data_IF_511564350348
#
_entry.id   IF_511564350348
#
_cell.length_a   1.000
_cell.length_b   1.000
_cell.length_c   1.000
_cell.angle_alpha   90.00
_cell.angle_beta   90.00
_cell.angle_gamma   90.00
#
_symmetry.space_group_name_H-M   'P 1'
#
loop_
_entity.id
_entity.type
_entity.pdbx_description
1 polymer ?
#
# COMPACT_ATOMS: atom_id res chain seq x y z
N UNK A 1 -16.45 -0.61 32.81
CA UNK A 1 -15.44 -1.83 31.91
C UNK A 1 -14.70 -1.38 31.17
N UNK A 2 -13.22 -1.42 31.30
CA UNK A 2 -12.74 -1.24 29.70
C UNK A 2 -11.94 -2.12 29.28
N UNK A 3 -12.28 -2.87 28.41
CA UNK A 3 -12.18 -3.97 27.72
C UNK A 3 -10.61 -3.83 27.19
N UNK A 4 -10.06 -5.11 27.23
CA UNK A 4 -8.66 -5.12 27.14
C UNK A 4 -8.11 -4.75 26.17
N UNK A 5 -6.85 -3.70 26.23
CA UNK A 5 -6.44 -2.78 25.13
C UNK A 5 -5.50 -3.72 23.91
N UNK A 6 -5.34 -5.10 24.75
CA UNK A 6 -4.62 -5.98 23.29
C UNK A 6 -5.68 -6.55 22.43
N UNK A 7 -7.13 -6.73 22.87
CA UNK A 7 -8.30 -7.29 21.95
C UNK A 7 -8.67 -6.12 20.80
N UNK A 8 -8.03 -4.74 20.86
CA UNK A 8 -8.41 -3.40 19.82
C UNK A 8 -7.32 -3.78 18.68
N UNK A 9 -6.06 -4.53 18.66
CA UNK A 9 -5.37 -4.39 17.72
C UNK A 9 -6.07 -5.42 16.47
N UNK A 10 -7.14 -6.44 16.28
CA UNK A 10 -7.95 -7.30 15.37
C UNK A 10 -9.42 -6.42 15.07
N UNK A 11 -9.76 -5.86 15.91
CA UNK A 11 -10.87 -5.24 15.80
C UNK A 11 -11.16 -3.69 14.83
N UNK A 12 -9.74 -2.84 15.11
CA UNK A 12 -9.59 -1.72 14.43
C UNK A 12 -9.40 -1.95 13.06
N UNK A 13 -8.61 -3.40 12.82
CA UNK A 13 -8.31 -3.83 11.30
C UNK A 13 -9.45 -4.77 10.52
N UNK A 14 -10.22 -4.95 11.37
CA UNK A 14 -11.51 -6.24 11.16
C UNK A 14 -12.39 -4.22 10.67
N UNK A 15 -12.54 -3.17 11.13
CA UNK A 15 -13.36 -2.36 11.09
C UNK A 15 -13.28 -1.85 9.75
N UNK A 16 -11.98 -1.49 9.48
CA UNK A 16 -11.55 -0.66 8.18
C UNK A 16 -11.51 -1.66 6.99
N UNK A 17 -11.66 -2.82 7.18
CA UNK A 17 -11.99 -4.10 6.19
C UNK A 17 -13.23 -4.58 5.93
N UNK A 18 -14.46 -4.65 7.08
CA UNK A 18 -15.86 -4.34 7.28
C UNK A 18 -16.27 -3.34 6.38
N UNK A 19 -16.12 -1.62 7.14
CA UNK A 19 -16.47 -0.99 5.97
C UNK A 19 -15.85 -0.21 4.96
N UNK A 20 -14.71 -1.34 4.24
CA UNK A 20 -14.29 -0.79 3.10
C UNK A 20 -15.37 -2.10 1.99
N UNK A 21 -15.49 -3.23 2.54
CA UNK A 21 -16.30 -4.11 2.10
C UNK A 21 -17.45 -3.54 2.02
N UNK A 22 -18.03 -3.28 3.10
CA UNK A 22 -19.49 -2.67 2.56
C UNK A 22 -19.76 -1.08 2.15
N UNK A 23 -18.80 -0.39 2.24
CA UNK A 23 -19.07 0.79 0.84
C UNK A 23 -18.75 0.49 -0.30
N UNK A 24 -18.41 -1.00 -0.32
CA UNK A 24 -17.55 -1.48 -1.83
C UNK A 24 -18.89 -2.11 -2.44
N UNK A 25 -19.97 -3.00 -1.29
CA UNK A 25 -20.99 -3.91 -1.44
C UNK A 25 -22.28 -2.66 -2.06
N UNK A 26 -22.39 -1.62 -1.40
CA UNK A 26 -23.43 -0.99 -1.24
C UNK A 26 -23.60 -0.15 -2.62
N UNK A 27 -21.83 0.26 -3.36
CA UNK A 27 -21.73 1.12 -4.34
C UNK A 27 -21.98 0.21 -5.34
N UNK A 28 -21.65 -0.93 -5.12
CA UNK A 28 -22.33 -1.82 -6.25
C UNK A 28 -23.17 -2.08 -6.62
N UNK A 29 -23.91 -2.50 -5.58
CA UNK A 29 -25.49 -2.96 -5.53
C UNK A 29 -26.17 -1.57 -6.44
N UNK A 30 -25.85 -0.27 -5.60
CA UNK A 30 -26.07 1.10 -6.52
C UNK A 30 -26.22 1.19 -8.13
N UNK A 31 -24.14 1.43 -8.19
CA UNK A 31 -24.04 1.27 -9.60
C UNK A 31 -24.70 -0.06 -10.74
N UNK A 32 -24.60 -1.22 -10.38
CA UNK A 32 -25.53 -2.54 -11.19
C UNK A 32 -27.05 -2.11 -11.35
N UNK A 33 -27.99 -1.26 -10.70
CA UNK A 33 -29.06 -0.90 -10.78
C UNK A 33 -29.31 0.04 -11.50
N UNK A 34 -27.87 1.15 -11.69
CA UNK A 34 -28.14 2.22 -12.32
C UNK A 34 -28.09 2.04 -13.57
N UNK A 35 -27.25 1.19 -14.16
CA UNK A 35 -26.42 0.41 -15.13
C UNK A 35 -27.84 -0.39 -16.22
N UNK A 36 -28.47 -1.45 -15.33
CA UNK A 36 -30.03 -1.84 -15.72
C UNK A 36 -30.83 -0.54 -16.11
N UNK A 37 -31.29 0.20 -15.61
CA UNK A 37 -32.41 1.21 -15.49
C UNK A 37 -31.79 2.10 -16.90
N UNK A 38 -30.58 2.46 -17.26
CA UNK A 38 -30.20 2.74 -18.11
C UNK A 38 -30.17 1.99 -19.77
N UNK A 39 -30.00 1.06 -19.15
CA UNK A 39 -30.10 0.15 -20.47
C UNK A 39 -31.84 -0.28 -20.89
N UNK A 40 -32.39 -0.61 -20.42
CA UNK A 40 -33.90 -0.71 -20.40
C UNK A 40 -34.39 0.57 -20.90
N UNK A 41 -34.15 1.69 -20.73
CA UNK A 41 -34.18 3.11 -21.12
C UNK A 41 -33.50 3.11 -22.91
N UNK A 42 -32.15 3.05 -22.58
CA UNK A 42 -31.57 3.17 -23.86
C UNK A 42 -32.66 1.98 -24.97
N UNK A 43 -32.97 0.89 -24.43
CA UNK A 43 -33.86 -0.70 -25.32
C UNK A 43 -35.01 0.17 -25.51
N UNK A 44 -35.55 1.03 -25.06
CA UNK A 44 -36.60 1.64 -25.30
C UNK A 44 -37.14 2.99 -25.97
N UNK A 45 -35.84 3.61 -26.24
CA UNK A 45 -35.79 4.60 -27.02
C UNK A 45 -34.88 4.03 -28.44
N UNK A 46 -34.34 3.15 -28.70
CA UNK A 46 -34.58 2.22 -29.81
C UNK A 46 -35.17 1.53 -30.73
N UNK A 47 -36.25 0.63 -29.69
CA UNK A 47 -37.26 0.24 -29.77
C UNK A 47 -38.63 1.76 -30.74
N UNK A 48 -38.48 2.96 -29.86
CA UNK A 48 -39.05 3.79 -30.48
C UNK A 48 -38.76 4.41 -31.99
N UNK A 49 -37.20 4.00 -31.76
CA UNK A 49 -36.38 4.94 -32.67
C UNK A 49 -36.84 3.96 -34.03
N UNK A 50 -36.94 2.66 -33.74
CA UNK A 50 -37.38 1.68 -34.67
C UNK A 50 -38.84 1.71 -35.40
N UNK A 51 -39.88 1.90 -34.83
CA UNK A 51 -41.09 2.18 -34.57
C UNK A 51 -41.23 3.37 -35.53
N UNK A 52 -40.61 4.83 -35.17
CA UNK A 52 -40.37 5.77 -35.95
C UNK A 52 -40.07 5.93 -37.52
N UNK A 53 -39.10 5.03 -37.76
CA UNK A 53 -38.29 4.72 -38.72
C UNK A 53 -39.24 3.97 -39.69
N UNK A 54 -40.04 2.64 -39.23
CA UNK A 54 -40.78 2.13 -39.89
C UNK A 54 -42.44 3.12 -40.43
N UNK A 55 -42.18 3.51 -39.53
CA UNK A 55 -43.84 4.59 -39.57
C UNK A 55 -43.25 5.91 -41.14
N UNK A 56 -42.41 6.50 -41.04
CA UNK A 56 -41.53 7.78 -41.60
C UNK A 56 -41.63 6.22 -43.34
N UNK A 57 -40.99 5.07 -43.40
CA UNK A 57 -40.85 4.67 -44.71
C UNK A 57 -42.23 3.99 -45.36
N UNK A 58 -43.10 3.48 -44.41
CA UNK A 58 -44.69 3.25 -44.60
C UNK A 58 -45.88 4.26 -45.04
N UNK A 59 -45.57 5.22 -44.17
CA UNK A 59 -46.60 6.10 -44.60
C UNK A 59 -46.57 7.06 -46.01
N UNK A 60 -47.70 7.37 -45.89
CA UNK A 60 -48.11 8.26 -47.50
C UNK A 60 -48.44 9.81 -46.65
N UNK A 61 -48.61 9.80 -45.22
CA UNK A 61 -48.98 10.69 -45.24
C UNK A 61 -47.48 11.61 -44.37
N UNK A 62 -47.02 12.46 -45.45
CA UNK A 62 -45.88 13.37 -45.53
C UNK A 62 -45.93 14.82 -44.35
N UNK A 63 -46.97 14.92 -44.11
CA UNK A 63 -47.28 16.08 -43.01
C UNK A 63 -46.86 15.90 -41.78
N UNK A 64 -46.72 14.28 -41.60
CA UNK A 64 -46.14 14.25 -39.99
C UNK A 64 -44.56 13.72 -40.17
N UNK A 65 -43.96 13.70 -41.34
CA UNK A 65 -42.41 12.98 -41.25
C UNK A 65 -41.34 13.79 -40.54
N UNK A 66 -41.63 15.69 -40.61
CA UNK A 66 -40.60 16.55 -40.20
C UNK A 66 -40.47 16.47 -38.53
N UNK A 67 -41.69 16.34 -37.87
CA UNK A 67 -41.75 15.84 -36.99
C UNK A 67 -41.19 14.79 -35.99
N UNK A 68 -41.08 13.65 -36.95
CA UNK A 68 -40.97 12.60 -36.38
C UNK A 68 -39.17 12.42 -36.34
N UNK A 69 -39.08 12.34 -37.42
CA UNK A 69 -37.51 13.04 -37.76
C UNK A 69 -36.59 13.38 -37.04
N UNK A 70 -37.18 14.42 -36.44
CA UNK A 70 -36.72 15.98 -35.78
C UNK A 70 -36.69 14.90 -34.23
N UNK A 71 -37.79 15.12 -33.85
CA UNK A 71 -38.56 14.70 -32.30
C UNK A 71 -37.65 13.04 -32.30
N UNK A 72 -37.73 12.28 -33.07
CA UNK A 72 -37.32 10.67 -32.47
C UNK A 72 -35.68 10.57 -33.21
N UNK A 73 -35.83 10.67 -34.54
CA UNK A 73 -34.67 10.36 -35.43
C UNK A 73 -33.34 10.36 -35.00
N UNK A 74 -33.66 12.09 -35.34
CA UNK A 74 -32.27 12.92 -35.01
C UNK A 74 -32.37 13.35 -33.72
N UNK A 75 -32.45 12.93 -32.97
CA UNK A 75 -33.33 13.58 -31.12
C UNK A 75 -31.60 12.09 -30.78
N UNK A 76 -31.70 10.75 -31.42
CA UNK A 76 -30.87 10.21 -31.43
C UNK A 76 -29.11 10.19 -31.49
N UNK A 77 -29.01 10.74 -30.96
CA UNK A 77 -27.07 11.47 -30.71
C UNK A 77 -26.23 10.44 -30.08
N UNK A 78 -26.98 9.25 -29.32
CA UNK A 78 -25.93 8.41 -28.47
C UNK A 78 -25.57 7.13 -28.58
N UNK A 79 -26.86 6.43 -28.91
CA UNK A 79 -26.94 5.17 -29.54
C UNK A 79 -26.24 5.09 -31.12
N UNK A 80 -25.62 4.09 -31.13
CA UNK A 80 -25.20 3.92 -32.40
C UNK A 80 -25.99 2.48 -33.31
N UNK A 81 -26.25 2.87 -34.19
CA UNK A 81 -27.31 2.09 -34.65
C UNK A 81 -26.96 2.29 -36.49
N UNK A 82 -27.44 0.99 -37.50
CA UNK A 82 -26.75 0.67 -38.87
C UNK A 82 -28.14 0.29 -39.35
N UNK A 83 -28.86 0.90 -40.18
CA UNK A 83 -30.12 0.37 -41.20
C UNK A 83 -29.32 -0.29 -42.28
N UNK A 84 -30.03 -1.34 -42.48
CA UNK A 84 -29.56 -2.36 -43.84
C UNK A 84 -30.77 -3.18 -44.63
N UNK A 85 -30.96 -3.27 -45.75
CA UNK A 85 -31.57 -3.46 -46.42
C UNK A 85 -31.54 -5.60 -46.34
N UNK A 86 -30.39 -6.01 -45.50
CA UNK A 86 -30.37 -7.69 -45.48
C UNK A 86 -29.16 -8.02 -46.80
N UNK A 87 -28.43 -6.98 -47.52
CA UNK A 87 -27.49 -7.33 -48.58
C UNK A 87 -26.52 -5.88 -48.00
N UNK A 88 -26.68 -4.45 -48.15
CA UNK A 88 -26.02 -3.28 -48.03
C UNK A 88 -26.38 -2.61 -46.59
N UNK A 89 -25.80 -1.56 -46.35
CA UNK A 89 -26.05 -0.25 -45.46
C UNK A 89 -26.97 0.48 -46.07
N UNK A 90 -27.77 0.78 -45.54
CA UNK A 90 -28.65 2.18 -45.99
C UNK A 90 -27.92 3.31 -45.22
N UNK A 91 -28.07 3.16 -43.95
CA UNK A 91 -27.46 4.09 -43.27
C UNK A 91 -26.89 4.01 -42.18
N UNK A 92 -26.37 4.67 -41.14
CA UNK A 92 -25.39 4.60 -40.17
C UNK A 92 -25.25 5.86 -39.49
N UNK A 93 -25.97 5.66 -37.96
CA UNK A 93 -25.70 7.09 -37.27
C UNK A 93 -24.89 6.45 -35.91
N UNK A 94 -23.74 7.79 -35.24
CA UNK A 94 -23.41 7.37 -34.23
C UNK A 94 -22.53 6.36 -34.07
N UNK A 95 -21.29 6.46 -35.15
CA UNK A 95 -20.64 5.15 -35.10
C UNK A 95 -19.18 5.51 -34.44
N UNK A 96 -19.00 6.46 -33.97
CA UNK A 96 -18.12 7.20 -33.51
C UNK A 96 -17.00 7.37 -34.20
N UNK A 97 -16.84 7.09 -35.65
CA UNK A 97 -16.12 7.08 -36.82
C UNK A 97 -14.93 8.48 -36.80
N UNK A 98 -14.07 8.39 -36.82
CA UNK A 98 -12.75 9.43 -36.71
C UNK A 98 -13.29 10.24 -38.42
N UNK A 99 -12.98 11.60 -38.15
CA UNK A 99 -13.32 12.29 -39.03
C UNK A 99 -11.72 12.35 -39.85
N UNK A 100 -12.13 12.27 -40.88
CA UNK A 100 -11.15 11.91 -42.49
C UNK A 100 -10.66 10.88 -42.76
N UNK A 101 -11.32 9.76 -42.21
CA UNK A 101 -10.72 8.34 -42.50
C UNK A 101 -10.72 8.29 -44.15
N UNK A 102 -10.26 7.46 -44.97
CA UNK A 102 -10.57 7.72 -46.08
C UNK A 102 -11.63 6.14 -46.39
N UNK A 103 -12.47 6.75 -47.61
CA UNK A 103 -13.61 5.94 -47.79
C UNK A 103 -13.30 4.37 -47.76
N UNK A 104 -12.62 3.68 -47.95
CA UNK A 104 -11.92 2.26 -48.01
C UNK A 104 -12.38 2.04 -46.65
N UNK A 105 -11.53 2.82 -45.68
CA UNK A 105 -11.05 2.66 -44.56
C UNK A 105 -12.71 2.59 -43.40
N UNK A 106 -13.30 3.83 -43.91
CA UNK A 106 -14.65 3.91 -43.20
C UNK A 106 -15.57 3.04 -43.66
N UNK A 107 -15.77 1.93 -44.82
CA UNK A 107 -16.60 0.95 -45.44
C UNK A 107 -16.53 -0.56 -44.26
N UNK A 108 -14.80 -0.31 -44.15
CA UNK A 108 -14.33 -1.36 -43.61
C UNK A 108 -15.30 -1.68 -41.95
N UNK A 109 -14.42 -0.20 -41.60
CA UNK A 109 -14.93 0.08 -39.88
C UNK A 109 -16.56 -0.16 -39.77
N UNK A 110 -17.27 0.25 -40.64
CA UNK A 110 -18.77 0.14 -40.20
C UNK A 110 -19.36 -1.50 -40.55
N UNK A 111 -18.51 -2.44 -41.75
CA UNK A 111 -18.55 -3.73 -41.05
C UNK A 111 -18.13 -4.59 -40.44
N UNK A 112 -17.16 -4.04 -39.89
CA UNK A 112 -16.63 -4.67 -38.30
C UNK A 112 -17.34 -4.58 -37.46
N UNK A 113 -18.16 -2.86 -36.94
CA UNK A 113 -19.08 -2.46 -36.23
C UNK A 113 -20.46 -3.36 -36.23
N UNK A 114 -20.62 -3.37 -37.80
CA UNK A 114 -22.10 -4.02 -38.28
C UNK A 114 -22.04 -5.88 -37.47
N UNK A 115 -20.97 -6.67 -37.57
CA UNK A 115 -20.51 -7.88 -37.39
C UNK A 115 -20.21 -8.16 -35.58
N UNK A 116 -19.68 -6.77 -34.96
CA UNK A 116 -20.06 -7.35 -33.53
C UNK A 116 -21.75 -6.73 -32.88
N UNK A 117 -22.70 -5.54 -34.10
CA UNK A 117 -23.70 -5.17 -33.38
C UNK A 117 -24.88 -6.52 -33.65
N UNK A 118 -24.65 -7.58 -34.75
CA UNK A 118 -24.82 -8.79 -34.51
C UNK A 118 -24.65 -9.53 -33.43
N UNK A 119 -23.88 -9.92 -33.06
CA UNK A 119 -22.93 -11.12 -31.69
C UNK A 119 -23.39 -10.32 -30.52
N UNK A 120 -23.98 -9.05 -30.15
CA UNK A 120 -24.46 -8.43 -28.66
C UNK A 120 -26.00 -8.38 -28.99
N UNK A 121 -26.69 -8.20 -29.82
CA UNK A 121 -28.09 -7.98 -29.72
C UNK A 121 -28.54 -8.57 -31.61
N UNK A 122 -29.76 -9.41 -31.16
CA UNK A 122 -30.70 -9.52 -31.78
C UNK A 122 -31.35 -8.46 -33.12
N UNK A 123 -31.22 -8.11 -34.63
CA UNK A 123 -31.52 -7.04 -35.07
C UNK A 123 -33.23 -6.72 -35.13
N UNK A 124 -33.31 -5.74 -34.72
CA UNK A 124 -34.85 -4.69 -35.08
C UNK A 124 -35.58 -4.93 -36.63
N UNK A 125 -35.76 -5.70 -36.80
CA UNK A 125 -36.81 -6.44 -38.27
C UNK A 125 -37.97 -5.08 -38.60
N UNK A 126 -37.73 -4.50 -39.37
CA UNK A 126 -38.65 -3.37 -40.21
C UNK A 126 -39.21 -4.17 -41.57
N UNK A 127 -40.51 -4.39 -41.67
CA UNK A 127 -41.89 -5.11 -42.45
C UNK A 127 -41.99 -3.80 -43.39
N UNK A 128 -41.80 -4.07 -44.71
CA UNK A 128 -42.12 -2.87 -45.54
C UNK A 128 -43.31 -3.66 -46.42
N UNK A 129 -44.15 -2.83 -46.98
CA UNK A 129 -45.16 -2.89 -47.81
C UNK A 129 -45.12 -3.93 -48.86
N UNK A 130 -44.18 -3.95 -49.55
CA UNK A 130 -43.87 -4.95 -50.61
C UNK A 130 -43.10 -6.51 -50.35
N UNK A 131 -43.55 -6.81 -48.77
CA UNK A 131 -42.88 -7.91 -48.48
C UNK A 131 -40.92 -8.20 -48.20
N UNK A 132 -40.45 -6.56 -47.88
CA UNK A 132 -39.47 -6.47 -47.91
C UNK A 132 -38.84 -6.29 -46.82
N UNK A 133 -37.43 -6.58 -46.05
CA UNK A 133 -37.34 -6.13 -44.89
C UNK A 133 -35.73 -5.37 -44.31
N UNK A 134 -36.15 -4.61 -43.70
CA UNK A 134 -34.88 -3.88 -43.49
C UNK A 134 -34.30 -4.01 -42.07
N UNK A 135 -33.41 -4.23 -41.91
CA UNK A 135 -32.77 -4.87 -40.43
C UNK A 135 -32.15 -3.32 -39.51
N UNK A 136 -32.90 -3.07 -37.85
CA UNK A 136 -31.47 -2.25 -37.75
C UNK A 136 -30.76 -3.01 -36.46
N UNK A 137 -29.72 -2.54 -36.53
CA UNK A 137 -28.51 -3.33 -36.23
C UNK A 137 -28.47 -1.86 -34.83
N UNK A 138 -27.50 -2.04 -33.96
CA UNK A 138 -28.10 -1.38 -32.32
C UNK A 138 -26.63 -1.82 -31.80
N UNK A 139 -25.84 -0.99 -30.80
CA UNK A 139 -24.87 -1.85 -29.65
C UNK A 139 -25.64 -0.77 -28.66
N UNK A 140 -24.96 -0.46 -27.16
CA UNK A 140 -24.97 0.07 -25.93
C UNK A 140 -24.46 1.42 -26.61
N UNK A 141 -24.77 2.62 -25.72
CA UNK A 141 -24.20 3.94 -25.80
C UNK A 141 -23.33 3.89 -25.51
N UNK A 142 -22.07 4.57 -25.85
CA UNK A 142 -20.77 4.84 -25.06
C UNK A 142 -20.80 5.20 -23.46
N UNK A 143 -21.61 5.93 -22.84
CA UNK A 143 -21.80 5.85 -21.97
C UNK A 143 -22.12 4.89 -21.23
N UNK A 144 -22.98 4.16 -21.42
CA UNK A 144 -23.41 3.10 -21.11
C UNK A 144 -22.37 1.89 -20.89
N UNK A 145 -21.60 1.60 -21.74
CA UNK A 145 -20.03 1.08 -21.95
C UNK A 145 -19.63 1.40 -20.86
N UNK A 146 -19.15 2.80 -20.81
CA UNK A 146 -18.28 3.33 -19.40
C UNK A 146 -18.58 3.19 -17.78
N UNK A 147 -19.90 3.20 -17.95
CA UNK A 147 -20.84 2.83 -16.87
C UNK A 147 -20.54 1.19 -16.16
N UNK A 148 -20.57 0.52 -17.14
CA UNK A 148 -20.10 -1.27 -16.57
C UNK A 148 -19.00 -1.20 -16.31
N UNK A 149 -17.52 -0.62 -16.93
CA UNK A 149 -16.58 -0.70 -16.69
C UNK A 149 -15.88 -0.20 -15.68
N UNK A 150 -16.94 1.11 -14.74
CA UNK A 150 -16.84 1.52 -13.79
C UNK A 150 -16.56 1.28 -12.39
N UNK A 151 -17.73 0.27 -12.23
CA UNK A 151 -17.26 -0.68 -11.39
C UNK A 151 -15.77 -1.24 -10.73
N UNK A 152 -15.05 -1.55 -11.48
CA UNK A 152 -14.06 -2.58 -11.45
C UNK A 152 -12.81 -1.64 -10.73
N UNK A 153 -13.23 -0.19 -11.93
CA UNK A 153 -12.05 0.69 -11.37
C UNK A 153 -12.51 1.44 -10.05
N UNK A 154 -13.78 1.43 -9.48
CA UNK A 154 -13.98 1.83 -8.61
C UNK A 154 -13.42 1.24 -7.28
N UNK A 155 -13.27 -0.53 -7.87
CA UNK A 155 -13.41 -1.36 -6.95
C UNK A 155 -11.30 -1.64 -6.26
N UNK A 156 -10.89 -1.24 -7.33
CA UNK A 156 -9.46 -0.80 -7.30
C UNK A 156 -9.47 0.21 -6.78
N UNK A 157 -9.88 1.01 -6.57
CA UNK A 157 -9.82 3.01 -5.63
C UNK A 157 -10.04 2.63 -4.18
N UNK A 158 -11.00 1.62 -3.92
CA UNK A 158 -11.29 1.65 -2.95
C UNK A 158 -10.44 0.53 -1.85
N UNK A 159 -9.96 -0.22 -2.76
CA UNK A 159 -8.56 -1.18 -2.24
C UNK A 159 -7.49 -0.47 -2.07
N UNK A 160 -6.87 0.13 -2.79
CA UNK A 160 -6.07 0.99 -2.91
C UNK A 160 -5.65 1.87 -1.75
N UNK A 161 -7.43 2.27 -1.25
CA UNK A 161 -7.64 2.95 -0.16
C UNK A 161 -7.44 2.58 1.15
N UNK A 162 -7.91 1.02 1.06
CA UNK A 162 -7.89 0.69 2.50
C UNK A 162 -6.91 0.04 2.55
N UNK A 163 -6.04 -0.23 1.39
CA UNK A 163 -4.68 -0.56 2.08
C UNK A 163 -3.63 0.47 2.16
N UNK A 164 -3.83 1.45 1.67
CA UNK A 164 -2.92 2.64 2.62
C UNK A 164 -3.44 3.21 4.03
N UNK A 165 -4.57 2.62 4.49
CA UNK A 165 -5.73 2.57 5.49
C UNK A 165 -4.68 1.82 6.17
N UNK A 166 -4.46 0.79 5.80
CA UNK A 166 -4.47 -1.03 6.54
C UNK A 166 -2.67 -0.32 6.64
N UNK A 167 -2.06 -0.14 6.00
CA UNK A 167 -0.23 0.15 6.25
C UNK A 167 -0.24 1.00 7.14
N UNK A 168 -0.47 2.58 7.16
CA UNK A 168 -0.73 4.16 7.56
C UNK A 168 -0.65 3.18 9.14
N UNK A 169 -1.87 2.74 9.15
CA UNK A 169 -2.61 2.22 10.90
C UNK A 169 -1.40 1.55 11.50
N UNK A 170 -1.56 0.04 10.61
CA UNK A 170 -0.44 -0.80 11.21
C UNK A 170 1.37 0.05 11.55
N UNK A 171 1.47 1.43 10.71
CA UNK A 171 3.07 1.41 10.81
C UNK A 171 2.67 2.35 12.25
N UNK A 172 1.92 3.41 12.27
CA UNK A 172 1.77 4.21 13.44
C UNK A 172 1.31 3.59 14.70
N UNK A 173 0.75 2.38 15.11
CA UNK A 173 1.08 1.48 15.87
C UNK A 173 2.30 1.04 16.12
N UNK A 174 2.93 0.31 15.70
CA UNK A 174 4.45 0.35 15.40
C UNK A 174 5.56 1.15 16.41
N UNK A 175 5.06 2.23 15.71
CA UNK A 175 6.32 3.44 16.30
C UNK A 175 5.47 3.45 17.58
N UNK A 176 4.33 3.60 17.33
CA UNK A 176 3.55 3.58 18.92
C UNK A 176 4.53 3.11 20.07
N UNK A 177 4.25 1.56 20.16
CA UNK A 177 4.78 0.85 20.79
C UNK A 177 6.24 0.60 21.22
N UNK A 178 6.82 1.54 20.18
CA UNK A 178 8.37 1.64 20.13
C UNK A 178 8.36 2.45 20.81
N UNK A 179 7.90 3.75 20.80
CA UNK A 179 7.95 4.89 21.71
C UNK A 179 7.60 4.73 23.19
N UNK A 180 7.10 3.89 23.77
CA UNK A 180 6.48 3.11 24.67
C UNK A 180 7.67 2.99 25.46
N UNK A 181 8.29 1.18 24.43
CA UNK A 181 9.11 0.33 25.33
C UNK A 181 10.57 1.76 25.38
N UNK A 182 10.78 2.51 24.20
CA UNK A 182 12.23 3.39 24.53
C UNK A 182 11.53 4.17 25.91
N UNK A 183 10.40 4.84 25.71
CA UNK A 183 9.72 5.41 27.33
C UNK A 183 10.11 4.71 28.26
N UNK A 184 9.83 3.77 28.70
CA UNK A 184 10.20 2.44 29.58
C UNK A 184 11.73 2.51 30.15
N UNK A 185 12.23 2.11 29.02
CA UNK A 185 13.70 2.34 29.39
C UNK A 185 14.24 3.22 29.64
N UNK A 186 13.93 4.42 29.27
CA UNK A 186 14.93 5.32 29.50
C UNK A 186 14.38 6.16 31.36
N UNK A 187 13.16 5.90 31.36
CA UNK A 187 12.20 5.94 32.78
C UNK A 187 13.06 5.39 33.73
N UNK A 188 12.98 3.70 33.42
CA UNK A 188 13.72 2.33 34.08
C UNK A 188 15.18 3.03 34.44
N UNK A 189 16.26 3.40 33.31
CA UNK A 189 17.38 4.06 33.38
C UNK A 189 17.37 5.21 34.55
N UNK A 190 16.98 6.08 34.47
CA UNK A 190 16.45 6.87 35.27
C UNK A 190 16.38 6.92 36.70
N UNK A 191 15.64 5.74 37.46
CA UNK A 191 15.14 5.19 38.50
C UNK A 191 16.27 4.16 38.67
N UNK A 192 17.18 3.43 37.89
CA UNK A 192 18.38 2.75 38.58
C UNK A 192 19.62 3.73 38.82
N UNK A 193 19.78 5.11 37.90
CA UNK A 193 20.74 6.01 38.35
C UNK A 193 21.41 6.49 39.90
N UNK A 194 19.76 6.74 40.62
CA UNK A 194 19.79 6.69 41.75
C UNK A 194 20.26 5.95 43.03
N UNK A 195 19.96 4.53 42.96
CA UNK A 195 20.61 4.26 43.99
C UNK A 195 22.12 3.48 43.57
N UNK A 196 22.48 3.69 42.15
CA UNK A 196 23.42 3.73 41.83
C UNK A 196 24.27 4.38 42.18
N UNK A 197 24.13 5.54 42.28
CA UNK A 197 24.96 6.70 42.97
C UNK A 197 25.26 6.26 44.21
N UNK A 198 24.56 5.79 44.74
CA UNK A 198 24.50 5.58 46.75
C UNK A 198 25.33 4.17 46.44
N UNK A 199 25.27 3.34 45.70
CA UNK A 199 26.57 2.07 45.44
C UNK A 199 27.99 2.54 45.72
N UNK A 200 27.81 3.37 44.50
CA UNK A 200 29.21 4.30 44.35
C UNK A 200 29.64 4.96 45.22
N UNK A 201 28.87 5.10 45.70
CA UNK A 201 28.95 6.27 47.34
C UNK A 201 29.79 5.17 48.51
N UNK A 202 28.78 4.15 48.78
CA UNK A 202 29.25 2.93 49.63
C UNK A 202 30.60 2.29 49.56
N UNK A 203 30.64 1.70 47.66
CA UNK A 203 32.14 1.68 47.31
C UNK A 203 33.84 2.22 47.76
N UNK A 204 33.17 3.58 47.87
CA UNK A 204 34.42 4.99 47.90
C UNK A 204 35.07 4.68 49.39
N UNK A 205 33.48 4.48 50.07
CA UNK A 205 33.77 4.78 51.53
C UNK A 205 34.29 3.62 51.96
N UNK A 206 33.59 2.49 51.55
CA UNK A 206 34.40 1.11 52.47
C UNK A 206 36.01 0.83 51.13
N UNK A 207 36.29 1.33 50.57
CA UNK A 207 37.67 1.23 49.82
C UNK A 207 38.51 2.35 50.77
N UNK A 208 38.13 3.38 51.14
CA UNK A 208 39.11 4.24 51.69
C UNK A 208 38.94 3.91 53.53
N UNK A 209 38.37 2.81 54.29
CA UNK A 209 37.99 2.49 55.37
C UNK A 209 39.24 1.14 55.84
N UNK A 210 40.41 1.83 56.74
CA UNK A 210 41.54 0.54 57.31
C UNK A 210 41.13 -0.70 57.72
N UNK A 211 39.87 -1.04 57.81
CA UNK A 211 39.44 -2.85 58.05
C UNK A 211 39.11 -3.19 56.77
N UNK A 212 38.99 -2.78 55.56
CA UNK A 212 38.65 -3.04 54.18
C UNK A 212 40.05 -3.24 52.92
N UNK A 213 41.25 -2.23 53.40
CA UNK A 213 41.92 -1.27 52.87
C UNK A 213 42.74 -2.50 51.21
N UNK A 214 42.88 -4.06 52.14
CA UNK A 214 43.97 -5.13 51.76
C UNK A 214 42.51 -6.45 51.22
N UNK A 215 41.20 -5.55 50.74
CA UNK A 215 40.68 -6.80 50.72
C UNK A 215 40.25 -6.94 49.11
N UNK A 216 40.17 -8.03 48.34
CA UNK A 216 39.96 -7.91 46.99
C UNK A 216 38.87 -7.80 46.89
N UNK A 217 37.46 -8.10 47.77
CA UNK A 217 36.08 -7.83 47.23
C UNK A 217 35.49 -6.48 47.24
N UNK A 218 36.73 -5.21 47.44
CA UNK A 218 35.92 -4.17 47.39
C UNK A 218 36.69 -3.99 45.95
N UNK A 219 37.29 -4.45 45.04
CA UNK A 219 37.52 -3.99 44.00
C UNK A 219 37.12 -4.79 43.03
N UNK A 220 36.20 -6.19 43.07
CA UNK A 220 34.92 -6.81 42.26
C UNK A 220 34.09 -6.14 42.60
N UNK A 221 33.57 -5.49 43.68
CA UNK A 221 32.28 -5.12 43.70
C UNK A 221 32.51 -3.76 42.86
N UNK A 222 33.21 -3.00 43.02
CA UNK A 222 33.58 -1.86 42.25
C UNK A 222 33.64 -2.62 41.21
N UNK A 223 34.00 -3.77 40.18
CA UNK A 223 33.91 -4.01 39.00
C UNK A 223 32.16 -4.30 38.27
N UNK A 224 31.68 -5.21 39.64
CA UNK A 224 30.27 -5.10 39.18
C UNK A 224 29.39 -4.05 39.42
N UNK A 225 29.78 -2.98 40.25
CA UNK A 225 28.96 -1.34 39.99
C UNK A 225 29.43 -0.68 38.95
N UNK A 226 30.57 -0.97 38.28
CA UNK A 226 30.46 0.17 37.07
C UNK A 226 30.05 -0.58 36.27
N UNK A 227 29.68 -1.83 35.74
CA UNK A 227 28.91 -3.05 35.08
C UNK A 227 27.29 -2.30 34.89
N UNK A 228 27.29 -2.50 36.29
CA UNK A 228 25.54 -1.98 36.37
C UNK A 228 25.46 -0.11 35.82
N UNK A 229 26.68 0.65 36.06
CA UNK A 229 26.64 1.99 35.72
C UNK A 229 26.49 2.34 33.73
N UNK A 230 27.67 1.05 33.02
CA UNK A 230 27.42 0.91 32.06
C UNK A 230 26.43 0.43 31.06
N UNK A 231 25.48 -0.54 31.76
CA UNK A 231 24.19 -1.04 31.31
C UNK A 231 23.19 0.42 31.77
N UNK A 232 23.04 0.63 32.33
CA UNK A 232 21.76 1.91 32.97
C UNK A 232 21.91 3.26 31.93
N UNK A 233 23.49 3.06 31.57
CA UNK A 233 24.24 4.58 31.21
C UNK A 233 23.47 4.42 29.02
N UNK A 234 23.64 2.70 29.04
CA UNK A 234 23.24 2.19 27.75
C UNK A 234 21.38 2.51 27.10
N UNK A 235 20.85 2.21 28.59
CA UNK A 235 19.53 1.95 28.82
C UNK A 235 18.69 3.60 28.68
N UNK A 236 19.42 5.02 29.17
CA UNK A 236 18.90 6.34 28.99
C UNK A 236 19.50 6.68 27.62
N UNK A 237 20.40 6.03 27.30
CA UNK A 237 20.77 6.51 25.93
C UNK A 237 19.60 5.86 24.49
N UNK A 238 18.80 4.91 24.75
CA UNK A 238 17.84 4.02 23.70
C UNK A 238 17.05 5.18 23.48
N UNK A 239 16.91 5.53 22.06
CA UNK A 239 16.26 6.51 21.27
C UNK A 239 16.37 8.21 21.88
N UNK A 240 17.51 8.34 22.33
CA UNK A 240 18.34 9.32 22.01
C UNK A 240 18.91 10.02 20.92
N UNK A 241 19.00 11.43 20.38
CA UNK A 241 20.18 11.63 19.33
C UNK A 241 21.41 11.67 20.32
N UNK A 242 22.40 10.68 20.02
CA UNK A 242 23.52 10.27 20.22
C UNK A 242 24.68 11.56 20.03
N UNK A 243 25.67 11.66 21.31
CA UNK A 243 26.49 12.91 20.79
C UNK A 243 27.56 11.97 20.48
N UNK A 244 27.87 12.92 19.14
CA UNK A 244 29.22 12.01 18.73
C UNK A 244 30.13 12.81 18.67
N UNK A 245 31.29 12.28 19.20
CA UNK A 245 32.83 13.10 19.67
C UNK A 245 33.81 12.37 18.39
N UNK A 246 34.69 13.53 17.89
CA UNK A 246 35.84 12.64 16.97
C UNK A 246 36.66 12.04 17.96
N UNK A 247 36.32 10.56 17.45
CA UNK A 247 37.47 9.67 18.64
C UNK A 247 38.11 8.97 17.23
N UNK A 248 39.11 8.00 17.87
CA UNK A 248 40.24 7.26 17.37
C UNK A 248 39.80 6.09 16.67
N UNK A 249 38.95 5.37 15.52
CA UNK A 249 38.52 4.57 15.59
C UNK A 249 39.01 3.15 15.87
N UNK A 250 39.68 3.15 15.47
CA UNK A 250 41.24 1.95 15.45
C UNK A 250 41.23 1.44 16.77
N UNK A 251 41.47 2.42 17.86
CA UNK A 251 41.46 2.80 19.10
C UNK A 251 40.15 1.69 19.83
N UNK A 252 38.71 2.72 19.36
CA UNK A 252 38.19 2.24 20.08
C UNK A 252 37.31 1.07 19.68
N UNK A 253 37.50 0.34 18.21
CA UNK A 253 37.27 -0.92 18.35
C UNK A 253 38.32 -1.75 18.57
N UNK A 254 39.19 -1.39 18.91
CA UNK A 254 40.65 -2.42 19.88
C UNK A 254 39.98 -2.82 21.04
N UNK A 255 39.86 -1.56 21.56
CA UNK A 255 38.83 -2.04 23.17
C UNK A 255 37.66 -1.87 22.87
N UNK A 256 37.00 -2.43 22.32
CA UNK A 256 35.51 -2.92 22.43
C UNK A 256 36.07 -4.36 22.44
N UNK A 257 36.98 -4.72 21.57
CA UNK A 257 37.58 -6.41 21.29
C UNK A 257 37.85 -6.91 22.19
N UNK A 258 39.25 -6.13 22.82
CA UNK A 258 39.87 -6.33 23.97
C UNK A 258 38.45 -6.72 25.66
N UNK A 259 37.85 -5.76 25.53
CA UNK A 259 36.69 -6.23 26.31
C UNK A 259 36.30 -7.65 26.15
N UNK A 260 35.83 -7.62 24.54
CA UNK A 260 35.08 -9.16 24.36
C UNK A 260 35.74 -10.34 24.76
N UNK A 261 37.39 -10.31 24.23
CA UNK A 261 38.44 -10.94 24.46
C UNK A 261 38.56 -12.00 25.97
N UNK A 262 38.01 -10.73 27.27
CA UNK A 262 37.83 -11.22 28.49
C UNK A 262 36.76 -12.15 28.73
N UNK A 263 35.93 -12.35 27.89
CA UNK A 263 34.42 -12.90 28.27
C UNK A 263 33.78 -13.56 27.60
N UNK A 264 34.86 -14.10 26.09
CA UNK A 264 34.11 -14.82 25.48
C UNK A 264 35.07 -16.41 25.48
N UNK A 265 34.81 -17.26 25.27
CA UNK A 265 35.71 -18.84 25.11
C UNK A 265 37.44 -18.03 24.70
N UNK A 266 38.40 -18.74 24.95
CA UNK A 266 39.44 -18.40 24.72
C UNK A 266 39.75 -19.41 23.36
N UNK A 267 38.93 -19.79 22.79
CA UNK A 267 38.72 -20.75 21.22
C UNK A 267 38.70 -20.50 20.59
N UNK A 268 38.05 -18.46 20.73
CA UNK A 268 38.10 -17.53 19.69
C UNK A 268 39.03 -16.96 19.46
N UNK A 269 39.69 -16.50 18.63
CA UNK A 269 40.70 -15.53 18.11
C UNK A 269 40.29 -14.54 17.71
N UNK A 270 40.27 -13.62 18.18
CA UNK A 270 40.38 -11.69 17.08
C UNK A 270 41.50 -11.45 16.59
N UNK A 271 41.53 -11.05 15.13
CA UNK A 271 41.97 -10.28 14.82
C UNK A 271 41.31 -9.39 14.10
N UNK A 272 41.75 -7.37 14.15
CA UNK A 272 41.97 -6.52 13.66
C UNK A 272 42.37 -6.25 12.06
N UNK A 273 41.52 -6.28 11.07
CA UNK A 273 42.14 -5.62 9.91
C UNK A 273 41.19 -4.51 9.67
N UNK A 274 42.02 -3.00 9.15
CA UNK A 274 42.17 -1.87 8.34
C UNK A 274 42.43 -1.47 7.31
N UNK A 275 41.99 -0.98 6.34
CA UNK A 275 42.48 -0.45 5.22
C UNK A 275 42.81 0.89 5.55
N UNK A 276 42.12 1.79 6.96
CA UNK A 276 42.10 3.22 6.97
C UNK A 276 43.26 3.37 7.51
N UNK A 277 44.02 4.42 7.52
CA UNK A 277 45.27 4.65 8.89
C UNK A 277 44.29 4.63 10.17
N UNK A 278 45.85 4.17 11.42
CA UNK A 278 45.47 3.55 12.59
C UNK A 278 44.96 5.46 13.42
N UNK A 279 45.03 6.45 12.78
CA UNK A 279 44.92 7.31 13.52
C UNK A 279 43.33 8.21 12.96
N UNK A 280 42.68 7.39 12.29
CA UNK A 280 41.67 7.76 11.54
C UNK A 280 40.26 8.73 12.99
N UNK A 281 39.82 9.55 13.12
CA UNK A 281 38.78 9.90 13.49
C UNK A 281 37.69 9.84 12.82
N UNK A 282 36.89 9.15 13.88
CA UNK A 282 35.72 9.08 13.29
C UNK A 282 34.09 9.87 14.21
N UNK A 283 33.10 10.60 13.85
CA UNK A 283 32.20 10.62 14.51
C UNK A 283 31.60 10.19 15.19
N UNK A 284 31.33 9.55 16.61
CA UNK A 284 31.02 8.49 17.70
C UNK A 284 30.68 8.56 18.53
N UNK A 285 29.98 7.53 19.22
CA UNK A 285 29.56 7.37 20.53
C UNK A 285 29.92 6.31 21.04
N UNK A 286 31.24 6.33 21.73
CA UNK A 286 31.70 4.98 22.24
C UNK A 286 31.32 3.89 23.08
N UNK A 287 30.61 4.38 23.50
CA UNK A 287 29.24 3.22 24.59
C UNK A 287 28.34 2.97 23.36
N UNK A 288 27.65 3.52 22.39
CA UNK A 288 26.95 2.74 21.77
C UNK A 288 27.73 2.10 20.53
N UNK A 289 28.86 2.61 20.44
CA UNK A 289 29.58 2.03 18.98
C UNK A 289 30.36 0.62 19.69
N UNK A 290 30.74 0.48 20.81
CA UNK A 290 31.26 -0.54 21.70
C UNK A 290 29.91 -2.03 22.12
N UNK A 291 28.85 -1.29 22.29
CA UNK A 291 27.21 -2.23 22.08
C UNK A 291 27.37 -2.83 20.98
N UNK A 292 27.22 -1.94 19.51
CA UNK A 292 27.46 -2.56 18.14
C UNK A 292 28.79 -3.79 18.08
N UNK A 293 29.85 -3.88 18.07
CA UNK A 293 31.01 -4.64 18.17
C UNK A 293 30.47 -5.67 19.35
N UNK A 294 29.91 -5.55 20.11
CA UNK A 294 29.46 -6.45 21.36
C UNK A 294 28.53 -7.36 21.03
N UNK A 295 27.23 -6.73 19.98
CA UNK A 295 26.40 -7.54 19.62
C UNK A 295 26.77 -8.51 18.06
N UNK A 296 27.08 -7.64 17.53
CA UNK A 296 28.16 -8.60 16.37
C UNK A 296 29.18 -9.61 16.26
N UNK A 297 29.81 -9.10 17.23
CA UNK A 297 30.79 -10.13 18.12
C UNK A 297 29.95 -11.44 18.52
N UNK A 298 28.98 -11.49 19.60
CA UNK A 298 28.42 -12.45 20.02
C UNK A 298 28.03 -13.26 19.30
N UNK A 299 27.10 -12.96 18.63
CA UNK A 299 26.48 -13.35 17.72
C UNK A 299 27.14 -14.34 16.81
N UNK A 300 28.76 -14.02 16.52
CA UNK A 300 29.28 -14.52 15.67
C UNK A 300 30.16 -15.33 16.79
N UNK A 301 30.67 -15.48 17.64
CA UNK A 301 31.08 -16.57 18.58
C UNK A 301 30.04 -17.68 19.13
N UNK A 302 28.74 -17.12 18.97
CA UNK A 302 27.30 -17.99 19.16
C UNK A 302 27.05 -18.93 17.88
N UNK A 303 27.40 -18.45 16.90
CA UNK A 303 27.37 -18.79 15.18
C UNK A 303 28.13 -19.85 14.98
N UNK A 304 29.31 -19.96 15.96
CA UNK A 304 30.63 -21.14 15.77
C UNK A 304 31.13 -21.80 17.34
N UNK A 305 29.84 -22.06 17.99
CA UNK A 305 29.80 -23.02 18.98
C UNK A 305 31.21 -22.96 19.47
N UNK A 306 31.13 -21.39 19.85
CA UNK A 306 32.57 -21.01 21.09
C UNK A 306 33.75 -20.96 20.35
N UNK A 307 34.21 -21.41 19.26
CA UNK A 307 35.41 -22.25 18.59
C UNK A 307 35.64 -21.30 17.15
N UNK A 308 36.67 -20.45 16.62
CA UNK A 308 37.15 -20.05 15.93
C UNK A 308 38.05 -18.74 15.65
N UNK A 309 37.85 -18.16 14.75
CA UNK A 309 38.36 -17.05 14.51
C UNK A 309 36.96 -15.91 14.04
N UNK A 310 37.53 -14.70 14.53
CA UNK A 310 36.81 -13.35 14.00
C UNK A 310 37.69 -12.10 13.49
N UNK A 311 37.36 -12.11 12.08
CA UNK A 311 38.50 -10.80 11.74
C UNK A 311 37.17 -9.59 11.14
#
# INVERSE_FOLDING_TARGET
>A
MLLPLYDQKSRIKLLILVLSLLVGVVTMLYTRRLIQRLSEREQQQIDLYAKALRYSISTEEISSLPFLQENIIYANKTVPVILTDGENVIDARNLGLRPHLAAADSVRQVRELLLEMQQRHPPIPIDLPNNTHNYIFYQDSVLLRDLRTYPWVQLGVIASLAMLAYLSFSYSRRAEQNRVWVGLAKETAHQLGTPLSSLVGWQSYLRESERFHDEPIIEELGKDIKRLEIITERFSNIGSVPVLKAENLYQTTRNAIAYLESRVSRKVKFSIETELPLDTPACLNVPLFDWVVENICKNAVDAMDGRGSIT
#
